data_IF_965593154348
#
_entry.id   IF_965593154348
#
_cell.length_a   1.000
_cell.length_b   1.000
_cell.length_c   1.000
_cell.angle_alpha   90.00
_cell.angle_beta   90.00
_cell.angle_gamma   90.00
#
_symmetry.space_group_name_H-M   'P 1'
#
loop_
_entity.id
_entity.type
_entity.pdbx_description
1 polymer ?
#
# COMPACT_ATOMS: atom_id res chain seq x y z
N UNK A 1 9.24 -1.80 18.97
CA UNK A 1 9.54 -0.98 19.49
C UNK A 1 8.47 -0.64 20.65
N UNK A 2 8.73 -0.35 22.00
CA UNK A 2 7.21 0.81 22.66
C UNK A 2 7.48 1.77 22.08
N UNK A 3 6.28 2.60 21.90
CA UNK A 3 5.89 3.13 21.60
C UNK A 3 6.55 4.71 22.91
N UNK A 4 6.72 5.89 21.93
CA UNK A 4 7.42 7.27 22.60
C UNK A 4 6.56 7.88 23.35
N UNK A 5 6.71 8.49 24.45
CA UNK A 5 5.52 8.94 25.40
C UNK A 5 4.78 10.14 25.00
N UNK A 6 5.07 10.29 23.16
CA UNK A 6 4.45 11.48 22.57
C UNK A 6 3.89 10.44 21.48
N UNK A 7 3.60 9.36 21.69
CA UNK A 7 2.94 8.15 20.94
C UNK A 7 1.76 7.46 21.43
N UNK A 8 0.61 7.25 20.86
CA UNK A 8 -0.45 6.34 21.25
C UNK A 8 -0.81 5.34 20.28
N UNK A 9 -1.14 4.09 20.76
CA UNK A 9 -1.42 2.73 20.34
C UNK A 9 -2.84 2.64 20.13
N UNK A 10 -4.03 2.96 19.69
CA UNK A 10 -5.19 2.49 19.18
C UNK A 10 -5.47 1.45 19.13
N UNK A 11 -4.83 0.92 17.98
CA UNK A 11 -5.37 -0.02 17.11
C UNK A 11 -4.31 -0.84 16.18
N UNK A 12 -4.58 -1.97 15.89
CA UNK A 12 -3.60 -2.84 14.99
C UNK A 12 -4.40 -2.82 13.80
N UNK A 13 -3.50 -2.69 12.49
CA UNK A 13 -3.89 -3.01 11.31
C UNK A 13 -2.48 -3.67 10.64
N UNK A 14 -3.21 -5.48 9.61
CA UNK A 14 -2.47 -5.97 9.36
C UNK A 14 -1.36 -6.45 10.12
N UNK A 15 -2.08 -6.93 11.37
CA UNK A 15 -0.73 -7.40 12.32
C UNK A 15 0.10 -6.75 13.41
N UNK A 16 0.49 -5.33 12.45
CA UNK A 16 1.22 -4.37 13.30
C UNK A 16 0.89 -3.00 13.64
N UNK A 17 1.30 -2.61 14.60
CA UNK A 17 0.34 -1.34 15.38
C UNK A 17 -0.05 -0.34 14.59
N UNK A 18 -0.43 0.22 14.77
CA UNK A 18 -1.28 2.02 13.85
C UNK A 18 -0.47 2.95 15.32
N UNK A 19 0.40 3.12 15.28
CA UNK A 19 0.86 4.69 16.07
C UNK A 19 0.53 5.96 15.66
N UNK A 20 -0.05 7.14 16.74
CA UNK A 20 -0.67 7.80 16.01
C UNK A 20 0.49 8.84 17.01
N UNK A 21 1.02 10.19 16.37
CA UNK A 21 1.72 10.96 17.45
C UNK A 21 0.30 12.19 17.70
N UNK A 22 0.59 12.70 19.25
CA UNK A 22 0.02 13.25 19.75
C UNK A 22 -0.27 14.70 19.15
N UNK A 23 0.13 15.43 18.66
CA UNK A 23 -0.11 16.53 17.32
C UNK A 23 -1.17 15.96 16.65
N UNK A 24 -1.48 15.34 16.16
CA UNK A 24 -3.17 14.69 15.63
C UNK A 24 -3.33 15.21 15.88
N UNK A 25 -3.98 15.19 17.38
CA UNK A 25 -4.77 15.29 18.32
C UNK A 25 -5.42 17.06 18.58
N UNK A 26 -4.29 17.55 18.71
CA UNK A 26 -4.20 19.23 18.25
C UNK A 26 -4.44 19.51 16.85
N UNK A 27 -4.67 18.79 16.28
CA UNK A 27 -4.17 19.65 14.73
C UNK A 27 -6.08 19.48 14.69
N UNK A 28 -6.55 18.23 15.03
CA UNK A 28 -7.97 17.78 14.79
C UNK A 28 -8.53 18.77 15.55
N UNK A 29 -8.29 18.87 16.98
CA UNK A 29 -9.21 19.57 17.69
C UNK A 29 -9.07 20.93 17.54
N UNK A 30 -8.05 21.48 16.77
CA UNK A 30 -7.81 22.80 15.94
C UNK A 30 -8.76 22.67 14.98
N UNK A 31 -8.62 22.44 13.64
CA UNK A 31 -9.65 22.27 12.61
C UNK A 31 -11.28 21.55 13.25
N UNK A 32 -11.41 21.16 14.13
CA UNK A 32 -13.02 21.26 14.70
C UNK A 32 -13.50 22.36 15.26
N UNK A 33 -12.12 23.12 16.03
CA UNK A 33 -12.85 24.21 16.59
C UNK A 33 -12.91 25.63 15.68
N UNK A 34 -12.29 25.36 14.27
CA UNK A 34 -12.28 27.01 13.49
C UNK A 34 -13.75 26.56 12.95
N UNK A 35 -14.23 24.76 12.87
CA UNK A 35 -15.41 24.42 11.83
C UNK A 35 -16.47 24.43 13.00
N UNK A 36 -16.51 24.97 14.25
CA UNK A 36 -17.24 24.87 14.98
C UNK A 36 -18.78 25.31 14.99
N UNK A 37 -18.80 26.68 14.16
CA UNK A 37 -19.93 27.70 14.34
C UNK A 37 -20.46 27.41 12.53
N UNK A 38 -19.74 26.41 11.49
CA UNK A 38 -20.42 26.59 10.76
C UNK A 38 -20.79 25.15 10.61
N UNK A 39 -20.35 24.28 10.43
CA UNK A 39 -21.27 22.47 10.65
C UNK A 39 -19.50 21.50 11.21
N UNK A 40 -20.14 21.23 12.48
CA UNK A 40 -19.25 20.57 13.33
C UNK A 40 -18.93 19.23 12.38
N UNK A 41 -20.33 18.86 12.53
CA UNK A 41 -20.41 16.89 12.21
C UNK A 41 -19.75 16.96 10.43
N UNK A 42 -20.01 17.98 9.51
CA UNK A 42 -19.08 17.68 8.56
C UNK A 42 -17.61 17.91 8.67
N UNK A 43 -17.23 18.99 9.27
CA UNK A 43 -15.72 18.73 9.78
C UNK A 43 -15.13 17.51 10.78
N UNK A 44 -16.08 16.87 10.83
CA UNK A 44 -15.44 15.74 12.34
C UNK A 44 -15.31 14.48 11.22
N UNK A 45 -16.60 14.66 10.16
CA UNK A 45 -16.50 13.63 9.27
C UNK A 45 -15.01 14.05 8.26
N UNK A 46 -15.30 15.29 7.89
CA UNK A 46 -14.40 15.21 6.67
C UNK A 46 -12.48 14.74 7.46
N UNK A 47 -12.12 15.58 9.29
CA UNK A 47 -11.26 15.24 9.31
C UNK A 47 -11.27 13.55 9.37
N UNK A 48 -12.11 12.67 9.91
CA UNK A 48 -11.72 11.17 9.66
C UNK A 48 -11.71 10.79 8.68
N UNK A 49 -12.33 11.09 7.34
CA UNK A 49 -12.28 10.72 6.27
C UNK A 49 -10.70 10.48 5.51
N UNK A 50 -9.88 11.96 5.89
CA UNK A 50 -8.59 12.57 5.90
C UNK A 50 -7.61 11.81 6.60
N UNK A 51 -8.02 11.53 7.72
CA UNK A 51 -7.00 10.52 8.80
C UNK A 51 -7.16 9.01 8.44
N UNK A 52 -8.27 8.59 7.64
CA UNK A 52 -8.33 7.33 7.41
C UNK A 52 -7.57 7.05 5.72
N UNK A 53 -7.62 8.95 4.90
CA UNK A 53 -7.02 8.31 3.52
C UNK A 53 -5.57 8.29 3.97
N UNK A 54 -4.49 8.77 4.87
CA UNK A 54 -3.52 8.78 5.15
C UNK A 54 -3.24 7.54 5.71
N UNK A 55 -4.13 6.63 7.01
CA UNK A 55 -3.85 5.18 7.19
C UNK A 55 -4.26 4.40 5.70
N UNK A 56 -5.19 4.67 5.40
CA UNK A 56 -5.22 3.37 4.14
C UNK A 56 -3.91 3.44 3.11
N UNK A 57 -3.56 4.86 2.90
CA UNK A 57 -2.16 4.79 2.34
C UNK A 57 -0.86 4.55 2.91
N UNK A 58 -0.80 4.14 4.02
CA UNK A 58 0.13 3.35 5.15
C UNK A 58 0.19 1.87 4.97
N UNK A 59 -1.14 2.07 5.22
CA UNK A 59 -1.52 0.76 4.84
C UNK A 59 -1.37 -0.47 3.38
N UNK A 60 -1.56 0.46 2.92
CA UNK A 60 -1.33 -0.07 0.80
C UNK A 60 0.04 -0.64 1.12
N UNK A 61 1.02 0.39 1.81
CA UNK A 61 2.55 -0.39 1.73
C UNK A 61 2.46 -1.45 3.17
N UNK A 62 2.10 -1.38 4.05
CA UNK A 62 2.16 -2.53 4.68
C UNK A 62 1.72 -4.06 4.13
N UNK A 63 0.67 -3.71 3.78
CA UNK A 63 -0.04 -4.74 2.78
C UNK A 63 0.73 -5.46 1.51
N UNK A 64 1.32 -4.78 0.88
CA UNK A 64 2.60 -5.20 -0.58
C UNK A 64 3.74 -5.28 0.60
N UNK A 65 4.21 -4.71 1.35
CA UNK A 65 5.17 -5.60 1.76
C UNK A 65 4.92 -6.64 2.53
N UNK A 66 4.04 -7.32 3.23
CA UNK A 66 3.71 -8.66 3.92
C UNK A 66 3.32 -9.75 3.01
N UNK A 67 2.55 -9.22 1.76
CA UNK A 67 2.33 -10.33 0.73
C UNK A 67 4.23 -10.48 0.04
N UNK A 68 5.12 -9.96 0.56
CA UNK A 68 6.41 -9.82 0.05
C UNK A 68 7.13 -10.91 1.29
N UNK A 69 6.60 -10.98 2.15
CA UNK A 69 7.32 -11.78 3.29
C UNK A 69 8.11 -11.16 3.81
N UNK A 70 7.92 -9.82 4.15
CA UNK A 70 8.52 -9.01 4.92
C UNK A 70 7.98 -8.52 6.63
N UNK A 71 8.52 -8.15 6.91
CA UNK A 71 8.38 -8.04 8.51
C UNK A 71 7.71 -6.47 8.82
N UNK A 72 6.45 -5.91 9.14
CA UNK A 72 6.36 -4.59 9.43
C UNK A 72 6.04 -4.37 10.57
N UNK A 73 7.01 -3.30 11.12
CA UNK A 73 6.81 -3.08 12.66
C UNK A 73 5.83 -2.11 13.03
N UNK A 74 5.43 -1.44 12.33
CA UNK A 74 4.26 -0.12 12.62
C UNK A 74 3.92 0.35 11.42
N UNK A 75 2.78 1.42 11.48
CA UNK A 75 2.63 2.44 10.59
C UNK A 75 2.70 3.53 11.50
N UNK A 76 3.23 4.53 11.63
CA UNK A 76 3.28 5.68 11.88
C UNK A 76 2.22 7.06 11.30
N UNK A 77 1.64 7.54 12.00
CA UNK A 77 0.75 8.64 11.40
C UNK A 77 0.72 10.00 12.03
N UNK A 78 1.15 10.68 11.26
CA UNK A 78 1.52 12.49 11.95
C UNK A 78 0.94 13.14 11.23
N UNK A 79 -0.08 14.24 11.21
CA UNK A 79 -1.22 15.10 10.57
C UNK A 79 -1.05 15.46 9.49
N UNK A 80 0.03 15.52 8.88
CA UNK A 80 0.42 15.84 7.84
C UNK A 80 0.50 14.55 6.30
N UNK A 81 1.37 13.52 7.21
CA UNK A 81 1.90 12.20 6.44
C UNK A 81 1.80 11.52 7.61
N UNK A 82 2.64 10.05 6.89
CA UNK A 82 2.28 8.75 7.55
C UNK A 82 3.99 8.30 7.16
N UNK A 83 4.28 7.00 8.06
CA UNK A 83 5.28 6.20 7.71
C UNK A 83 5.38 4.74 8.02
N UNK A 84 5.10 4.19 7.27
CA UNK A 84 5.41 2.66 7.57
C UNK A 84 6.76 1.82 7.38
N UNK A 85 7.00 1.99 8.65
CA UNK A 85 8.03 1.09 9.16
C UNK A 85 8.05 -0.23 8.72
N UNK A 86 8.83 -0.85 7.76
CA UNK A 86 9.13 -2.65 7.10
C UNK A 86 10.45 -2.78 7.72
N UNK A 87 10.40 -4.12 7.64
CA UNK A 87 11.98 -4.28 7.00
C UNK A 87 11.98 -3.97 5.48
N UNK A 88 13.58 -4.04 4.99
CA UNK A 88 14.31 -3.86 4.32
C UNK A 88 14.19 -4.44 2.86
N UNK A 89 13.39 -3.89 2.16
CA UNK A 89 13.29 -4.68 0.51
C UNK A 89 14.44 -5.48 -0.01
N UNK A 90 14.40 -6.65 0.08
CA UNK A 90 15.30 -7.23 -0.52
C UNK A 90 15.94 -7.51 -2.39
N UNK A 91 14.71 -6.67 -2.72
CA UNK A 91 14.95 -6.66 -4.49
C UNK A 91 14.71 -5.24 -4.89
N UNK A 92 14.91 -4.76 -5.80
CA UNK A 92 14.47 -3.47 -6.17
C UNK A 92 12.72 -3.47 -6.93
N UNK A 93 12.64 -5.16 -7.46
CA UNK A 93 11.06 -4.99 -7.43
C UNK A 93 10.41 -5.15 -6.59
N UNK A 94 10.44 -5.29 -5.38
CA UNK A 94 9.89 -5.35 -3.62
C UNK A 94 10.19 -3.85 -3.73
N UNK A 95 10.97 -3.29 -3.46
CA UNK A 95 10.82 -1.87 -3.15
C UNK A 95 9.81 -1.36 -4.09
N UNK A 96 9.93 -1.26 -5.19
CA UNK A 96 9.36 -0.85 -6.20
C UNK A 96 7.75 -0.92 -6.12
N UNK A 97 7.38 -2.09 -5.49
CA UNK A 97 6.03 -2.73 -5.60
C UNK A 97 5.44 -2.43 -4.22
N UNK A 98 6.19 -1.92 -3.24
CA UNK A 98 5.65 -2.00 -1.98
C UNK A 98 5.55 0.19 -1.85
N UNK A 99 5.90 0.86 -2.86
CA UNK A 99 6.12 2.14 -2.72
C UNK A 99 4.62 2.49 -3.79
N UNK A 100 4.76 1.92 -5.36
CA UNK A 100 3.14 1.35 -5.55
C UNK A 100 1.84 1.16 -4.70
N UNK A 101 1.92 -0.06 -3.31
CA UNK A 101 1.08 0.08 -2.37
C UNK A 101 0.62 0.95 -2.06
N UNK A 102 0.87 2.15 -1.19
CA UNK A 102 0.39 3.33 -0.77
C UNK A 102 -0.86 4.35 -2.03
N UNK A 103 0.13 4.13 -3.51
CA UNK A 103 -0.79 5.22 -4.17
C UNK A 103 -1.74 4.03 -4.46
N UNK A 104 -1.47 3.08 -4.92
CA UNK A 104 -2.85 1.90 -4.96
C UNK A 104 -3.75 2.07 -4.46
N UNK A 105 -3.62 2.31 -2.96
CA UNK A 105 -4.71 2.18 -1.96
C UNK A 105 -5.45 3.28 -2.32
N UNK A 106 -4.79 4.93 -1.92
CA UNK A 106 -4.80 6.01 -2.59
C UNK A 106 -6.19 6.13 -3.63
N UNK A 107 -5.78 5.18 -4.59
CA UNK A 107 -6.21 5.21 -6.01
C UNK A 107 -7.58 4.70 -5.90
N UNK A 108 -7.48 3.83 -4.68
CA UNK A 108 -8.92 2.57 -4.47
C UNK A 108 -9.95 3.52 -3.80
N UNK A 109 -9.21 4.42 -3.11
CA UNK A 109 -10.35 5.17 -1.77
C UNK A 109 -10.87 6.62 -3.22
N UNK A 110 -9.87 6.66 -4.15
CA UNK A 110 -10.42 7.68 -4.93
C UNK A 110 -11.51 7.10 -6.10
N UNK A 111 -11.28 5.63 -6.25
CA UNK A 111 -12.73 5.30 -6.58
C UNK A 111 -14.20 4.95 -6.19
N UNK A 112 -13.56 4.83 -4.95
CA UNK A 112 -14.68 5.05 -3.96
C UNK A 112 -15.38 5.84 -3.59
N UNK A 113 -14.44 7.08 -3.58
CA UNK A 113 -15.66 8.37 -3.86
C UNK A 113 -16.35 8.94 -4.96
N UNK A 114 -16.07 8.76 -5.77
CA UNK A 114 -16.21 8.79 -7.27
C UNK A 114 -17.74 7.93 -7.63
N UNK A 115 -17.67 6.96 -6.80
CA UNK A 115 -18.90 5.52 -7.09
C UNK A 115 -19.52 6.28 -5.77
N UNK A 116 -19.27 6.87 -4.74
CA UNK A 116 -20.38 7.89 -3.88
C UNK A 116 -20.76 9.31 -4.03
N UNK A 117 -20.13 9.69 -5.20
CA UNK A 117 -20.66 10.90 -5.53
C UNK A 117 -21.36 10.76 -6.34
N UNK A 118 -21.25 9.53 -7.38
CA UNK A 118 -22.35 9.35 -8.19
C UNK A 118 -23.83 8.99 -7.55
N UNK A 119 -24.11 8.49 -6.46
CA UNK A 119 -25.43 8.23 -5.69
C UNK A 119 -26.00 9.23 -5.61
N UNK A 120 -27.38 8.96 -6.03
CA UNK A 120 -28.07 10.17 -5.53
C UNK A 120 -28.09 11.41 -4.29
N UNK A 121 -28.12 12.39 -4.00
CA UNK A 121 -27.41 13.32 -2.77
C UNK A 121 -28.75 13.16 -1.53
N UNK A 122 -27.99 12.36 -0.79
CA UNK A 122 -28.42 11.61 0.60
C UNK A 122 -29.19 13.15 1.37
N UNK A 123 -30.98 12.66 1.46
CA UNK A 123 -31.63 13.68 2.15
C UNK A 123 -31.08 13.48 4.09
N UNK A 124 -31.73 15.00 4.52
CA UNK A 124 -31.37 15.33 5.67
C UNK A 124 -29.78 14.73 6.34
N UNK A 125 -29.54 14.21 7.49
CA UNK A 125 -28.36 14.50 8.37
C UNK A 125 -27.26 13.61 7.78
N UNK A 126 -27.23 12.55 6.51
CA UNK A 126 -26.22 12.18 5.85
C UNK A 126 -25.79 13.02 4.69
N UNK A 127 -26.34 13.90 4.12
CA UNK A 127 -25.89 14.73 3.05
C UNK A 127 -24.53 15.31 3.72
N UNK A 128 -24.47 15.85 4.71
CA UNK A 128 -23.10 16.44 5.00
C UNK A 128 -21.96 15.23 4.98
N UNK A 129 -22.13 13.98 5.56
CA UNK A 129 -21.30 13.03 5.68
C UNK A 129 -20.94 12.07 3.79
N UNK A 130 -22.05 12.29 3.26
CA UNK A 130 -21.73 12.09 1.78
C UNK A 130 -20.64 12.94 1.18
N UNK A 131 -20.79 14.35 1.44
CA UNK A 131 -20.06 15.52 0.93
C UNK A 131 -18.41 15.46 1.62
N UNK A 132 -18.76 15.25 2.89
CA UNK A 132 -17.37 15.27 3.55
C UNK A 132 -16.18 14.09 2.67
N UNK A 133 -16.89 12.96 2.61
CA UNK A 133 -16.23 12.12 2.07
C UNK A 133 -15.62 12.23 0.89
N UNK A 134 -16.92 12.44 0.04
CA UNK A 134 -16.53 12.75 -1.98
C UNK A 134 -15.32 13.83 -1.56
N UNK A 135 -15.29 15.05 -0.45
CA UNK A 135 -14.42 16.14 -1.28
C UNK A 135 -12.86 15.19 -0.52
N UNK A 136 -13.10 15.11 0.92
CA UNK A 136 -11.73 13.86 1.25
C UNK A 136 -11.27 13.20 0.11
N UNK A 137 -11.68 12.25 0.05
CA UNK A 137 -11.34 11.05 -0.84
C UNK A 137 -11.11 11.37 -2.44
N UNK A 138 -12.22 12.21 -2.72
CA UNK A 138 -12.02 12.70 -3.97
C UNK A 138 -11.13 14.18 -4.25
N UNK A 139 -11.25 15.06 -4.61
CA UNK A 139 -10.14 15.47 -5.05
C UNK A 139 -8.98 16.30 -4.44
N UNK A 140 -8.97 15.81 -2.97
CA UNK A 140 -8.14 16.23 -1.59
C UNK A 140 -7.32 14.97 -1.77
N UNK A 141 -7.54 13.58 -1.82
CA UNK A 141 -7.01 12.72 -2.44
C UNK A 141 -6.26 12.37 -3.66
N UNK A 142 -6.84 12.87 -4.16
CA UNK A 142 -5.86 13.25 -5.89
C UNK A 142 -5.24 13.93 -5.98
N UNK A 143 -5.03 15.44 -5.07
CA UNK A 143 -3.94 16.11 -5.33
C UNK A 143 -3.35 15.65 -4.69
N UNK A 144 -3.29 14.64 -3.21
CA UNK A 144 -2.09 13.92 -2.67
C UNK A 144 -1.24 13.05 -2.97
N UNK A 145 -2.47 11.99 -4.28
CA UNK A 145 -1.95 11.04 -4.98
C UNK A 145 -0.92 11.37 -5.99
N UNK A 146 -1.29 12.89 -6.63
CA UNK A 146 -0.11 13.39 -7.69
C UNK A 146 0.90 13.53 -7.08
N UNK A 147 0.43 14.21 -6.21
CA UNK A 147 2.15 14.58 -5.15
C UNK A 147 2.62 13.09 -4.85
N UNK A 148 2.07 12.24 -4.56
CA UNK A 148 3.02 11.23 -3.77
C UNK A 148 3.25 10.40 -5.30
N UNK A 149 2.72 10.78 -6.70
CA UNK A 149 3.45 10.25 -7.27
C UNK A 149 4.90 11.03 -8.21
N UNK A 150 4.97 12.11 -7.67
CA UNK A 150 6.03 12.87 -8.25
C UNK A 150 7.50 12.41 -8.09
N UNK A 151 8.52 12.59 -9.14
CA UNK A 151 9.96 11.37 -8.96
C UNK A 151 10.73 12.18 -8.37
N UNK A 152 10.34 12.56 -6.63
CA UNK A 152 11.14 13.71 -6.19
C UNK A 152 11.11 12.89 -4.31
N UNK A 153 12.18 12.86 -4.20
CA UNK A 153 12.39 12.24 -2.33
C UNK A 153 12.26 13.09 -1.25
N UNK A 154 10.91 13.14 -0.70
CA UNK A 154 10.96 12.09 0.13
C UNK A 154 9.79 11.06 -0.23
N UNK A 155 9.09 11.69 -1.70
CA UNK A 155 7.50 10.79 -1.88
C UNK A 155 7.48 9.85 -2.74
N UNK A 156 6.31 8.89 -2.92
CA UNK A 156 6.66 7.68 -3.10
C UNK A 156 6.92 7.11 -4.39
N UNK A 157 6.64 8.30 -5.71
CA UNK A 157 7.23 8.61 -6.66
C UNK A 157 8.47 8.66 -7.00
N UNK A 158 9.81 8.70 -5.99
CA UNK A 158 11.08 8.32 -6.29
C UNK A 158 11.27 7.18 -6.33
N UNK A 159 10.76 6.09 -5.59
CA UNK A 159 10.62 4.55 -5.71
C UNK A 159 10.15 4.05 -6.55
N UNK A 160 8.28 4.72 -6.91
CA UNK A 160 7.74 3.44 -8.09
C UNK A 160 8.32 3.87 -9.38
N UNK A 161 8.89 5.03 -9.60
CA UNK A 161 8.48 5.11 -10.85
C UNK A 161 10.73 4.53 -11.76
N UNK A 162 11.18 3.97 -10.22
CA UNK A 162 12.57 3.21 -10.36
C UNK A 162 11.88 1.63 -11.14
N UNK A 163 10.41 1.50 -11.69
CA UNK A 163 10.43 0.59 -12.71
C UNK A 163 10.86 0.48 -13.70
N UNK A 164 10.64 2.07 -14.19
CA UNK A 164 11.23 2.03 -15.17
C UNK A 164 12.35 1.89 -16.26
N UNK A 165 13.64 2.42 -15.17
CA UNK A 165 15.14 1.54 -15.28
C UNK A 165 15.02 0.10 -15.19
N UNK A 166 14.50 -0.02 -14.09
CA UNK A 166 14.59 -2.00 -13.68
C UNK A 166 13.70 -2.68 -14.69
N UNK A 167 12.88 -2.36 -15.15
CA UNK A 167 12.41 -2.86 -16.75
C UNK A 167 13.32 -3.04 -17.58
N UNK A 168 14.03 -1.61 -17.66
CA UNK A 168 14.65 -1.51 -19.50
C UNK A 168 15.90 -2.64 -19.35
N UNK A 169 16.48 -2.37 -17.50
CA UNK A 169 17.90 -3.22 -17.64
C UNK A 169 17.93 -4.71 -17.92
N UNK A 170 16.19 -5.15 -17.34
CA UNK A 170 15.57 -6.43 -17.28
C UNK A 170 15.46 -6.94 -18.63
N UNK A 171 14.75 -6.31 -19.44
CA UNK A 171 15.02 -6.53 -21.33
C UNK A 171 16.36 -6.62 -21.76
N UNK A 172 17.13 -5.74 -21.39
CA UNK A 172 18.83 -5.93 -21.65
C UNK A 172 19.24 -6.82 -22.04
N UNK A 173 19.17 -7.29 -20.60
CA UNK A 173 19.84 -8.89 -19.93
C UNK A 173 19.21 -9.80 -20.53
N UNK A 174 17.67 -9.94 -20.87
CA UNK A 174 17.05 -11.42 -22.13
C UNK A 174 17.72 -10.95 -22.97
N UNK A 175 17.64 -10.10 -23.74
CA UNK A 175 18.05 -9.82 -25.06
C UNK A 175 20.08 -10.14 -25.24
N UNK A 176 20.34 -10.03 -24.64
CA UNK A 176 22.20 -10.32 -24.28
C UNK A 176 22.15 -11.94 -24.14
N UNK A 177 20.61 -12.68 -22.99
CA UNK A 177 20.91 -14.07 -23.04
C UNK A 177 21.18 -15.20 -24.32
N UNK A 178 22.40 -15.62 -24.51
CA UNK A 178 22.55 -16.36 -25.43
C UNK A 178 21.57 -17.98 -25.37
N UNK A 179 21.26 -18.39 -26.08
CA UNK A 179 20.08 -19.35 -26.09
C UNK A 179 20.98 -20.79 -25.82
N UNK A 180 21.16 -21.12 -24.56
CA UNK A 180 21.62 -22.45 -24.35
C UNK A 180 21.17 -23.46 -25.34
N UNK A 181 22.15 -24.09 -26.32
CA UNK A 181 22.07 -25.56 -26.93
C UNK A 181 22.46 -26.50 -25.98
N UNK A 182 20.83 -27.26 -26.26
CA UNK A 182 21.22 -28.27 -25.53
C UNK A 182 22.33 -29.24 -25.53
N UNK A 183 23.19 -29.55 -24.72
CA UNK A 183 24.35 -30.40 -25.10
C UNK A 183 23.85 -31.78 -25.95
N UNK A 184 23.75 -32.26 -26.99
CA UNK A 184 23.37 -33.59 -27.39
C UNK A 184 23.44 -34.42 -26.24
N UNK A 185 22.69 -35.31 -26.11
CA UNK A 185 22.60 -36.84 -25.10
C UNK A 185 24.05 -37.33 -25.69
N UNK A 186 25.01 -38.19 -25.19
CA UNK A 186 25.67 -39.16 -25.72
C UNK A 186 25.00 -40.20 -26.40
N UNK A 187 25.24 -40.74 -27.85
CA UNK A 187 25.02 -41.91 -28.10
C UNK A 187 24.99 -43.20 -27.02
N UNK A 188 23.76 -43.82 -26.70
CA UNK A 188 23.73 -44.64 -25.43
C UNK A 188 23.09 -43.76 -23.92
N UNK A 189 23.06 -42.87 -23.42
CA UNK A 189 22.37 -42.47 -22.59
C UNK A 189 21.04 -42.37 -22.73
N UNK A 190 20.57 -43.50 -22.77
CA UNK A 190 18.56 -43.57 -22.22
C UNK A 190 18.51 -43.43 -20.61
N UNK A 191 18.10 -42.30 -20.57
CA UNK A 191 17.74 -41.28 -19.45
C UNK A 191 16.87 -42.31 -18.76
N UNK A 192 16.40 -42.94 -17.26
CA UNK A 192 15.57 -43.68 -16.33
C UNK A 192 14.42 -43.24 -17.25
N UNK A 193 13.87 -44.47 -17.93
CA UNK A 193 12.26 -44.67 -18.83
C UNK A 193 11.42 -44.49 -17.16
N UNK A 194 11.06 -43.85 -16.58
CA UNK A 194 9.90 -44.00 -15.20
C UNK A 194 8.26 -44.16 -16.26
N UNK A 195 7.82 -44.79 -15.80
CA UNK A 195 6.61 -45.32 -15.58
C UNK A 195 6.19 -44.01 -15.13
N UNK A 196 4.71 -43.47 -16.28
CA UNK A 196 3.67 -42.50 -15.40
C UNK A 196 3.12 -43.22 -14.20
N UNK A 197 2.83 -44.75 -14.05
CA UNK A 197 2.29 -44.87 -13.11
C UNK A 197 3.48 -45.12 -11.42
N UNK A 198 4.64 -45.50 -11.91
CA UNK A 198 5.39 -44.84 -10.83
C UNK A 198 5.63 -43.26 -10.23
N UNK A 199 6.07 -42.28 -11.04
CA UNK A 199 5.69 -40.84 -10.97
C UNK A 199 4.68 -40.75 -10.00
N UNK A 200 3.33 -41.10 -10.12
CA UNK A 200 2.14 -40.94 -9.21
C UNK A 200 2.52 -41.87 -7.55
N UNK A 201 2.65 -42.52 -7.48
CA UNK A 201 3.46 -43.26 -6.31
C UNK A 201 4.59 -42.86 -5.45
N UNK A 202 5.26 -41.72 -6.15
CA UNK A 202 5.89 -40.67 -4.94
C UNK A 202 5.13 -39.55 -4.74
N UNK A 203 3.90 -38.89 -4.83
CA UNK A 203 3.84 -38.36 -3.56
C UNK A 203 4.59 -38.37 -2.64
N UNK A 204 5.00 -37.03 -2.25
CA UNK A 204 5.52 -37.29 -0.39
C UNK A 204 4.10 -37.60 0.28
N UNK A 205 4.57 -38.42 1.21
CA UNK A 205 3.28 -38.89 2.58
C UNK A 205 3.48 -37.72 3.33
N UNK A 206 2.69 -36.81 3.38
CA UNK A 206 2.44 -36.31 4.79
C UNK A 206 2.84 -36.72 5.97
N UNK A 207 4.20 -36.08 6.47
CA UNK A 207 4.37 -36.57 7.61
C UNK A 207 3.51 -35.32 8.53
N UNK A 208 2.27 -35.60 9.63
CA UNK A 208 2.18 -35.29 10.48
C UNK A 208 1.89 -34.03 10.79
#
# INVERSE_FOLDING_TARGET
MRPSPREFVPFRLLGAPVVFHWSVLVVVALLLSLSFRSNPLTAAVGVLAYLLLIVAHEAGHAWVARRHGLYVESLRIYPMHGCCVHESARTPAQDIAIAWGGVGAQALLFGLAMLIGALPSTPGMLAPLQTAVVIAWGPVNLMILVLNLLPVPPLDGARAWRVLPWLRQRWRMRAQAKPVKPKPRAPGERGQVVSLDEHRKRKPRSDD
#
